data_IF_091960183269
#
_entry.id   IF_091960183269
#
_cell.length_a   1.000
_cell.length_b   1.000
_cell.length_c   1.000
_cell.angle_alpha   90.00
_cell.angle_beta   90.00
_cell.angle_gamma   90.00
#
_symmetry.space_group_name_H-M   'P 1'
#
loop_
_entity.id
_entity.type
_entity.pdbx_description
1 polymer ?
#
# COMPACT_ATOMS: atom_id res chain seq x y z
N UNK A 1 -19.66 18.27 -14.01
CA UNK A 1 -19.04 17.98 -13.07
C UNK A 1 -17.83 17.10 -13.01
N UNK A 2 -16.77 18.03 -13.37
CA UNK A 2 -15.53 17.30 -13.63
C UNK A 2 -14.96 16.29 -12.82
N UNK A 3 -15.40 14.81 -13.34
CA UNK A 3 -15.11 13.82 -13.18
C UNK A 3 -13.77 13.48 -12.62
N UNK A 4 -13.44 14.16 -11.50
CA UNK A 4 -11.71 13.93 -10.98
C UNK A 4 -11.24 12.89 -10.41
N UNK A 5 -10.67 12.20 -10.51
CA UNK A 5 -9.97 10.95 -10.06
C UNK A 5 -9.31 11.45 -8.89
N UNK A 6 -9.50 11.12 -7.71
CA UNK A 6 -8.64 10.97 -6.18
C UNK A 6 -7.74 10.47 -6.21
N UNK A 7 -6.21 10.61 -5.67
CA UNK A 7 -5.18 9.24 -5.55
C UNK A 7 -4.63 9.70 -3.86
N UNK A 8 -4.87 8.94 -3.24
CA UNK A 8 -4.12 9.16 -1.87
C UNK A 8 -3.11 7.93 -1.97
N UNK A 9 -1.70 7.91 -1.26
CA UNK A 9 -0.76 7.17 -1.19
C UNK A 9 -0.91 6.75 0.34
N UNK A 10 -0.65 5.56 0.68
CA UNK A 10 0.19 5.28 2.10
C UNK A 10 0.89 4.41 1.82
N UNK A 11 2.61 4.06 2.74
CA UNK A 11 3.29 3.41 2.96
C UNK A 11 2.41 2.14 3.76
N UNK A 12 3.49 1.18 3.39
CA UNK A 12 2.98 -0.18 3.30
C UNK A 12 3.97 -1.69 3.46
N UNK A 13 5.07 -1.35 4.89
CA UNK A 13 5.90 -2.15 4.17
C UNK A 13 7.00 -1.68 2.78
N UNK A 14 7.25 -2.87 2.22
CA UNK A 14 7.81 -2.86 1.19
C UNK A 14 7.32 -1.83 0.05
N UNK A 15 5.85 -2.06 0.25
CA UNK A 15 5.48 -1.57 -0.90
C UNK A 15 4.18 -0.20 -0.82
N UNK A 16 3.80 0.23 -1.74
CA UNK A 16 2.82 1.61 -1.18
C UNK A 16 1.71 1.11 -1.84
N UNK A 17 0.21 1.30 -0.53
CA UNK A 17 -0.85 0.88 -1.21
C UNK A 17 -1.51 2.73 -1.91
N UNK A 18 -2.31 2.54 -3.16
CA UNK A 18 -2.83 3.77 -3.34
C UNK A 18 -4.53 3.69 -3.85
N UNK A 19 -5.01 4.38 -2.78
CA UNK A 19 -6.07 4.16 -2.89
C UNK A 19 -6.43 5.67 -4.13
N UNK A 20 -7.88 5.20 -4.76
CA UNK A 20 -8.63 5.48 -5.94
C UNK A 20 -9.86 5.94 -5.60
N UNK A 21 -10.30 7.04 -5.55
CA UNK A 21 -11.43 7.86 -5.19
C UNK A 21 -12.23 8.45 -6.52
N UNK A 22 -13.45 7.84 -6.67
CA UNK A 22 -14.22 8.43 -8.03
C UNK A 22 -15.36 7.41 -9.11
N UNK A 23 -15.39 7.92 -10.31
CA UNK A 23 -15.91 7.09 -11.11
C UNK A 23 -15.23 5.49 -11.58
N UNK A 24 -15.98 4.43 -11.16
CA UNK A 24 -15.53 2.79 -11.01
C UNK A 24 -14.79 2.52 -12.59
N UNK A 25 -15.69 3.86 -13.73
CA UNK A 25 -14.82 3.37 -14.94
C UNK A 25 -13.73 4.02 -15.34
N UNK A 26 -13.19 4.84 -14.76
CA UNK A 26 -11.92 5.81 -14.78
C UNK A 26 -11.23 5.24 -13.68
N UNK A 27 -11.54 4.47 -12.54
CA UNK A 27 -10.79 3.92 -11.77
C UNK A 27 -10.63 2.85 -12.61
N UNK A 28 -10.83 1.58 -13.15
CA UNK A 28 -10.60 0.60 -13.91
C UNK A 28 -10.21 0.81 -15.09
N UNK A 29 -9.99 2.61 -16.00
CA UNK A 29 -9.12 2.57 -17.01
C UNK A 29 -7.68 3.33 -16.49
N UNK A 30 -7.83 3.83 -15.51
CA UNK A 30 -6.56 3.80 -15.23
C UNK A 30 -5.62 3.11 -14.27
N UNK A 31 -6.34 1.97 -13.77
CA UNK A 31 -5.48 0.65 -13.05
C UNK A 31 -4.97 -0.07 -14.23
N UNK A 32 -5.99 0.04 -14.95
CA UNK A 32 -5.45 -0.95 -16.75
C UNK A 32 -4.23 -0.31 -17.11
N UNK A 33 -4.81 1.24 -17.08
CA UNK A 33 -3.22 1.43 -17.91
C UNK A 33 -1.92 1.35 -16.73
N UNK A 34 -2.18 1.50 -15.58
CA UNK A 34 -0.68 1.08 -14.91
C UNK A 34 -0.33 -0.13 -15.24
N UNK A 35 -1.51 -1.37 -15.30
CA UNK A 35 -1.24 -2.67 -15.23
C UNK A 35 -0.08 -3.07 -16.63
N UNK A 36 -0.81 -2.66 -17.65
CA UNK A 36 -0.28 -2.61 -18.84
C UNK A 36 1.09 -2.17 -19.03
N UNK A 37 1.60 -1.43 -18.36
CA UNK A 37 3.12 -0.85 -18.14
C UNK A 37 3.64 -1.20 -17.11
N UNK A 38 3.03 -2.08 -16.46
CA UNK A 38 3.92 -3.52 -15.46
C UNK A 38 3.97 -2.73 -13.79
N UNK A 39 3.46 -1.40 -13.40
CA UNK A 39 3.34 -0.88 -12.18
C UNK A 39 2.59 -2.09 -10.86
N UNK A 40 1.80 -2.45 -11.64
CA UNK A 40 0.69 -3.49 -10.50
C UNK A 40 0.18 -4.74 -11.39
N UNK A 41 0.36 -6.09 -10.38
CA UNK A 41 0.24 -7.08 -10.58
C UNK A 41 -1.65 -7.45 -11.10
N UNK A 42 -2.48 -6.47 -11.52
CA UNK A 42 -3.27 -6.57 -11.70
C UNK A 42 -4.39 -6.70 -10.56
N UNK A 43 -4.52 -6.79 -9.21
CA UNK A 43 -5.47 -6.83 -8.32
C UNK A 43 -6.01 -5.31 -8.20
N UNK A 44 -7.26 -5.20 -8.01
CA UNK A 44 -7.65 -4.23 -7.45
C UNK A 44 -8.60 -4.50 -6.45
N UNK A 45 -8.57 -3.93 -5.39
CA UNK A 45 -9.57 -4.29 -3.44
C UNK A 45 -10.69 -3.38 -3.72
N UNK A 46 -11.58 -3.44 -3.73
CA UNK A 46 -13.03 -2.52 -3.04
C UNK A 46 -12.75 -2.13 -1.64
N UNK A 47 -13.39 -1.17 -1.33
CA UNK A 47 -13.20 -0.87 0.33
C UNK A 47 -14.44 -1.15 0.89
N UNK A 48 -15.37 -1.51 -0.08
CA UNK A 48 -16.60 -1.98 0.23
C UNK A 48 -17.65 -1.15 -0.16
N UNK A 49 -17.31 -0.28 -0.84
CA UNK A 49 -18.38 0.68 -0.89
C UNK A 49 -19.03 1.35 -2.31
N UNK A 50 -18.12 0.28 -3.28
CA UNK A 50 -18.10 0.71 -4.86
C UNK A 50 -17.46 1.84 -5.58
N UNK A 51 -17.19 2.87 -4.74
CA UNK A 51 -16.62 4.33 -5.00
C UNK A 51 -15.34 3.85 -4.66
N UNK A 52 -14.44 3.76 -3.94
CA UNK A 52 -13.16 3.75 -3.17
C UNK A 52 -12.11 2.28 -3.73
N UNK A 53 -11.20 2.35 -4.74
CA UNK A 53 -10.76 0.94 -4.59
C UNK A 53 -9.26 1.70 -4.39
N UNK A 54 -8.11 0.40 -3.86
CA UNK A 54 -6.55 0.18 -3.68
C UNK A 54 -6.57 -0.68 -4.86
N UNK A 55 -4.87 -0.29 -4.56
CA UNK A 55 -4.04 -1.21 -4.95
C UNK A 55 -2.65 -1.27 -4.34
N UNK A 56 -1.83 -2.03 -4.53
CA UNK A 56 -0.05 -2.15 -4.02
C UNK A 56 0.60 -2.19 -5.15
N UNK A 57 1.68 -1.32 -4.93
CA UNK A 57 2.57 -1.25 -5.99
C UNK A 57 3.43 0.11 -5.50
N UNK A 58 4.90 -0.84 -6.11
CA UNK A 58 6.09 0.55 -5.89
C UNK A 58 5.89 2.05 -6.11
N UNK A 59 6.48 2.77 -5.64
CA UNK A 59 6.19 4.11 -6.24
C UNK A 59 7.10 3.78 -7.30
N UNK A 60 8.37 3.69 -7.83
CA UNK A 60 8.99 3.46 -8.97
C UNK A 60 8.33 2.91 -10.00
N UNK A 61 7.23 1.81 -9.85
CA UNK A 61 7.35 1.59 -11.10
C UNK A 61 5.89 2.14 -11.30
N UNK A 62 5.26 2.65 -10.59
CA UNK A 62 4.04 3.24 -10.48
C UNK A 62 4.57 4.84 -11.31
N UNK A 63 5.54 5.60 -11.15
CA UNK A 63 6.12 6.68 -11.40
C UNK A 63 6.33 6.08 -13.16
N UNK A 64 7.07 5.08 -12.99
CA UNK A 64 7.60 4.66 -14.16
C UNK A 64 6.60 4.31 -15.43
N UNK A 65 5.62 3.93 -15.12
CA UNK A 65 4.01 3.72 -15.70
C UNK A 65 3.48 5.00 -16.12
N UNK A 66 3.42 6.19 -14.88
CA UNK A 66 3.10 7.63 -15.51
C UNK A 66 3.55 8.21 -16.47
N UNK A 67 5.08 7.70 -16.46
CA UNK A 67 5.84 8.31 -17.82
C UNK A 67 5.18 7.82 -18.96
N UNK A 68 5.42 6.39 -19.12
CA UNK A 68 4.82 5.37 -20.04
C UNK A 68 3.66 6.34 -20.53
N UNK A 69 2.58 6.13 -19.68
CA UNK A 69 1.10 6.77 -20.05
C UNK A 69 1.37 7.92 -20.89
N UNK A 70 2.27 8.82 -19.64
CA UNK A 70 1.93 10.99 -20.54
C UNK A 70 2.72 10.60 -21.72
N UNK A 71 3.64 9.73 -22.20
CA UNK A 71 4.93 10.03 -23.43
C UNK A 71 3.32 9.37 -24.44
N UNK A 72 2.92 8.22 -24.44
CA UNK A 72 1.93 7.38 -25.06
C UNK A 72 1.07 8.99 -25.35
N UNK A 73 0.29 9.15 -24.64
CA UNK A 73 -0.75 10.04 -24.67
C UNK A 73 -0.47 11.92 -25.80
N UNK A 74 1.14 12.07 -25.13
CA UNK A 74 1.78 13.02 -26.08
C UNK A 74 2.00 12.41 -27.52
N UNK A 75 2.84 11.29 -27.87
CA UNK A 75 2.90 10.80 -29.18
C UNK A 75 1.40 10.61 -29.95
N UNK A 76 0.68 10.52 -28.98
CA UNK A 76 -1.02 10.20 -30.14
C UNK A 76 -1.22 12.04 -30.47
N UNK A 77 -0.97 12.37 -29.33
CA UNK A 77 -1.89 13.85 -30.00
C UNK A 77 -1.19 14.56 -30.86
N UNK A 78 0.30 14.70 -31.07
CA UNK A 78 1.34 15.42 -32.20
C UNK A 78 1.09 14.79 -33.49
N UNK A 79 0.50 13.34 -33.32
CA UNK A 79 0.73 12.71 -34.63
C UNK A 79 2.65 12.52 -34.76
N UNK A 80 3.07 12.58 -33.64
CA UNK A 80 4.92 12.58 -33.76
C UNK A 80 5.71 11.16 -33.92
N UNK A 81 5.29 10.92 -34.85
CA UNK A 81 6.09 9.43 -35.12
C UNK A 81 7.44 10.00 -35.59
N UNK A 82 8.76 9.81 -34.70
CA UNK A 82 9.64 10.32 -34.28
C UNK A 82 10.55 11.25 -33.85
N UNK A 83 9.52 12.03 -32.83
CA UNK A 83 9.82 12.78 -32.04
C UNK A 83 10.00 12.50 -30.10
N UNK A 84 10.04 11.00 -30.32
CA UNK A 84 9.85 10.61 -28.85
C UNK A 84 10.91 11.00 -27.97
N UNK A 85 12.54 11.18 -28.32
CA UNK A 85 13.70 11.88 -28.10
C UNK A 85 13.34 13.08 -26.96
N UNK A 86 12.27 13.78 -27.59
CA UNK A 86 12.48 15.29 -27.56
C UNK A 86 11.06 15.62 -26.27
N UNK A 87 10.01 14.43 -26.27
CA UNK A 87 8.94 14.51 -25.57
C UNK A 87 9.33 13.17 -24.44
N UNK A 88 9.94 12.56 -23.88
CA UNK A 88 10.19 12.13 -22.86
C UNK A 88 10.57 12.79 -22.20
N UNK A 89 11.42 13.86 -21.70
CA UNK A 89 11.72 14.71 -20.99
C UNK A 89 10.72 15.64 -20.27
N UNK A 90 9.24 16.08 -21.33
CA UNK A 90 8.22 16.73 -20.82
C UNK A 90 7.31 15.45 -20.10
N UNK A 91 6.86 14.24 -20.11
CA UNK A 91 6.41 13.10 -20.06
C UNK A 91 6.97 12.94 -18.50
N UNK A 92 8.28 12.41 -18.51
CA UNK A 92 9.12 12.82 -16.88
C UNK A 92 8.47 13.83 -16.16
N UNK A 93 8.63 15.15 -16.44
CA UNK A 93 8.11 16.28 -15.79
C UNK A 93 6.78 16.42 -15.79
N UNK A 94 5.64 15.59 -16.11
CA UNK A 94 4.60 15.56 -16.35
C UNK A 94 4.38 14.44 -15.14
N UNK A 95 4.86 13.46 -15.57
CA UNK A 95 4.76 12.26 -14.34
C UNK A 95 4.94 12.51 -13.06
N UNK A 96 6.17 12.79 -12.71
CA UNK A 96 6.53 13.43 -11.65
C UNK A 96 5.79 14.62 -10.89
N UNK A 97 5.65 15.52 -11.46
CA UNK A 97 4.36 16.49 -11.22
C UNK A 97 3.22 15.90 -10.80
N UNK A 98 2.48 14.70 -11.60
CA UNK A 98 1.22 14.18 -10.95
C UNK A 98 1.48 13.40 -9.58
N UNK A 99 2.33 12.54 -9.40
CA UNK A 99 2.95 11.99 -8.40
C UNK A 99 3.14 12.51 -7.42
N UNK A 100 3.93 13.69 -7.40
CA UNK A 100 4.28 14.49 -5.79
C UNK A 100 2.80 14.95 -5.44
N UNK A 101 1.76 15.11 -6.60
CA UNK A 101 0.28 15.81 -6.06
C UNK A 101 -0.46 14.84 -5.79
N UNK A 102 0.09 13.85 -5.79
CA UNK A 102 -0.84 12.21 -5.11
C UNK A 102 -0.86 12.60 -3.48
N UNK A 103 -1.93 12.84 -2.48
CA UNK A 103 -1.50 13.11 -1.30
C UNK A 103 -1.50 11.47 -0.42
N UNK A 104 -0.71 11.92 0.22
CA UNK A 104 -0.09 10.63 2.12
C UNK A 104 -2.03 10.92 2.69
N UNK A 105 -1.76 9.96 2.91
CA UNK A 105 -3.06 9.24 3.81
C UNK A 105 -2.87 7.81 4.74
N UNK A 106 -4.02 7.82 5.60
CA UNK A 106 -4.53 6.94 6.43
C UNK A 106 -5.54 6.45 5.63
N UNK A 107 -5.98 5.17 5.21
CA UNK A 107 -7.19 4.66 4.64
C UNK A 107 -7.25 3.49 4.89
N UNK A 108 -6.02 2.40 4.81
CA UNK A 108 -5.74 1.28 5.44
C UNK A 108 -5.68 0.96 6.66
N UNK A 109 -6.28 0.37 7.86
CA UNK A 109 -6.01 0.35 8.85
C UNK A 109 -4.62 -1.11 9.10
N UNK A 110 -3.84 -1.25 9.43
CA UNK A 110 -3.24 -2.01 10.11
C UNK A 110 -3.54 -2.39 11.12
N UNK A 111 -3.73 -3.76 11.10
CA UNK A 111 -4.46 -4.61 12.82
C UNK A 111 -2.66 -4.54 12.80
N UNK A 112 -2.36 -3.74 14.20
CA UNK A 112 -1.10 -4.64 15.12
C UNK A 112 -1.47 -5.00 15.98
N UNK A 113 -1.42 -6.72 15.56
CA UNK A 113 -1.18 -7.60 16.46
C UNK A 113 -0.42 -7.02 17.55
N UNK A 114 -0.80 -6.20 18.06
CA UNK A 114 -0.22 -6.47 19.94
C UNK A 114 -0.38 -8.10 19.90
N UNK A 115 0.61 -9.24 19.62
CA UNK A 115 1.30 -9.98 20.43
C UNK A 115 1.16 -9.64 21.66
N UNK A 116 0.35 -9.74 22.84
CA UNK A 116 0.20 -9.34 24.18
C UNK A 116 1.02 -10.63 24.19
N UNK A 117 2.24 -11.26 24.15
CA UNK A 117 2.76 -12.12 25.00
C UNK A 117 2.34 -12.26 26.76
N UNK A 118 1.11 -12.91 26.75
CA UNK A 118 0.89 -13.10 27.96
C UNK A 118 1.78 -13.52 28.79
N UNK A 119 2.67 -13.07 29.87
CA UNK A 119 3.51 -13.63 30.52
C UNK A 119 2.81 -14.79 31.51
N UNK A 120 2.53 -16.11 31.31
CA UNK A 120 2.11 -16.92 32.09
C UNK A 120 2.06 -17.17 33.29
N UNK A 121 1.01 -17.15 34.03
CA UNK A 121 1.41 -16.80 35.54
C UNK A 121 2.24 -17.78 35.94
N UNK A 122 3.12 -17.45 36.73
CA UNK A 122 3.86 -18.48 37.23
C UNK A 122 3.35 -18.37 38.68
N UNK A 123 2.45 -20.01 38.76
CA UNK A 123 2.35 -19.81 39.79
C UNK A 123 3.26 -20.46 40.75
N UNK A 124 3.97 -20.05 41.79
CA UNK A 124 4.83 -20.22 42.76
C UNK A 124 4.40 -20.87 43.84
N UNK A 125 4.09 -22.34 43.35
CA UNK A 125 3.80 -23.39 44.50
C UNK A 125 4.41 -22.89 46.07
N UNK A 126 3.54 -22.61 46.99
CA UNK A 126 4.27 -22.48 48.22
C UNK A 126 5.68 -23.13 49.02
N UNK A 127 6.60 -22.55 49.23
CA UNK A 127 7.34 -23.40 50.15
C UNK A 127 7.46 -23.77 51.26
N UNK A 128 6.54 -25.04 51.87
CA UNK A 128 6.27 -25.48 53.19
C UNK A 128 6.07 -27.09 53.78
N UNK A 129 6.41 -27.44 52.70
CA UNK A 129 6.40 -29.06 52.80
C UNK A 129 7.43 -29.74 52.54
N UNK A 130 8.86 -29.15 53.20
CA UNK A 130 10.09 -29.52 53.45
C UNK A 130 10.68 -29.29 54.84
N UNK A 131 10.52 -29.89 55.82
CA UNK A 131 11.11 -29.69 56.89
C UNK A 131 10.94 -30.83 57.34
N UNK A 132 12.16 -32.00 56.96
CA UNK A 132 11.90 -33.88 57.20
C UNK A 132 11.40 -34.11 58.79
N UNK A 133 10.14 -35.05 59.10
CA UNK A 133 10.35 -35.89 60.16
C UNK A 133 11.85 -36.18 60.86
N UNK A 134 11.61 -36.03 61.87
CA UNK A 134 12.54 -36.75 63.33
C UNK A 134 11.70 -36.76 64.34
N UNK A 135 11.06 -37.41 64.22
CA UNK A 135 10.77 -38.57 65.80
C UNK A 135 12.24 -38.56 66.48
N UNK A 136 12.70 -38.07 67.87
CA UNK A 136 12.69 -38.79 68.94
C UNK A 136 12.22 -38.45 70.04
N UNK A 137 11.27 -39.46 70.68
CA UNK A 137 10.99 -39.03 72.59
C UNK A 137 12.25 -40.15 72.91
N UNK A 138 12.27 -39.51 74.28
CA UNK A 138 12.87 -40.49 75.63
C UNK A 138 12.64 -39.57 76.55
N UNK A 139 12.11 -39.99 77.58
CA UNK A 139 12.14 -39.87 78.56
C UNK A 139 12.02 -38.87 80.02
#
# INVERSE_FOLDING_TARGET
MKNQLNITKQSFGDTTAFLLEGGKGRITSFHNALYNWGATNGQLHDMGNGKAFYFYAHPDAVLHALVKIALHSLCNKINAKGMKGGLINLAKIKAQGQFDNIIDGRFLRTSASNDTYGFGTITAEKPSDYCGAVSSGRE
#
